data_IF_054606919245
#
_entry.id   IF_054606919245
#
_cell.length_a   1.000
_cell.length_b   1.000
_cell.length_c   1.000
_cell.angle_alpha   90.00
_cell.angle_beta   90.00
_cell.angle_gamma   90.00
#
_symmetry.space_group_name_H-M   'P 1'
#
loop_
_entity.id
_entity.type
_entity.pdbx_description
1 polymer ?
#
# COMPACT_ATOMS: atom_id res chain seq x y z
N UNK A 1 -9.12 -6.44 4.21
CA UNK A 1 -8.37 -4.95 4.18
C UNK A 1 -7.68 -4.77 6.14
N UNK A 2 -6.94 -4.07 6.29
CA UNK A 2 -6.75 -3.78 7.33
C UNK A 2 -6.62 -2.18 7.39
N UNK A 3 -6.96 -1.56 8.21
CA UNK A 3 -7.23 0.11 8.59
C UNK A 3 -6.05 0.70 9.62
N UNK A 4 -6.20 1.99 9.82
CA UNK A 4 -4.70 2.34 10.92
C UNK A 4 -4.33 1.88 11.92
N UNK A 5 -5.91 1.67 12.83
CA UNK A 5 -5.52 1.25 14.58
C UNK A 5 -4.76 -0.03 13.99
N UNK A 6 -5.21 -1.17 13.03
CA UNK A 6 -4.30 -2.67 13.10
C UNK A 6 -3.04 -2.12 12.51
N UNK A 7 -2.66 -1.31 11.72
CA UNK A 7 -1.49 -0.75 11.53
C UNK A 7 -0.48 -0.50 12.18
N UNK A 8 -1.03 0.58 13.10
CA UNK A 8 -0.07 0.62 14.74
C UNK A 8 -0.27 -0.52 15.22
N UNK A 9 -1.11 -1.30 15.44
CA UNK A 9 -0.66 -2.00 16.01
C UNK A 9 0.45 -2.95 15.57
N UNK A 10 0.09 -3.37 14.61
CA UNK A 10 0.99 -3.95 13.57
C UNK A 10 2.50 -3.85 13.71
N UNK A 11 2.99 -2.44 13.63
CA UNK A 11 3.57 -1.69 14.07
C UNK A 11 4.83 -1.87 15.35
N UNK A 12 4.10 -1.67 16.14
CA UNK A 12 4.61 -2.63 17.38
C UNK A 12 5.01 -3.77 17.68
N UNK A 13 4.18 -5.09 17.06
CA UNK A 13 3.95 -6.51 17.31
C UNK A 13 4.73 -7.56 16.36
N UNK A 14 5.49 -5.95 15.21
CA UNK A 14 6.01 -7.28 13.97
C UNK A 14 7.64 -6.92 14.44
N UNK A 15 8.51 -8.27 14.54
CA UNK A 15 10.21 -8.33 14.45
C UNK A 15 10.45 -7.78 13.08
N UNK A 16 11.01 -6.79 13.30
CA UNK A 16 12.17 -5.83 12.38
C UNK A 16 12.12 -7.04 11.04
N UNK A 17 12.76 -8.02 10.99
CA UNK A 17 12.48 -8.73 9.42
C UNK A 17 11.44 -8.87 8.98
N UNK A 18 10.46 -9.10 9.89
CA UNK A 18 8.87 -8.92 8.78
C UNK A 18 8.78 -7.59 8.36
N UNK A 19 9.00 -6.17 9.26
CA UNK A 19 9.07 -4.59 8.67
C UNK A 19 9.75 -4.49 7.78
N UNK A 20 10.83 -5.41 7.22
CA UNK A 20 11.77 -5.21 6.16
C UNK A 20 11.04 -5.89 4.85
N UNK A 21 10.02 -6.62 5.11
CA UNK A 21 9.87 -7.63 4.04
C UNK A 21 9.10 -7.13 3.26
N UNK A 22 9.15 -7.06 1.99
CA UNK A 22 8.77 -6.65 0.70
C UNK A 22 8.12 -7.11 -0.53
N UNK A 23 7.10 -7.54 -0.81
CA UNK A 23 6.20 -8.19 -1.98
C UNK A 23 6.91 -7.86 -3.23
N UNK A 24 7.77 -8.65 -3.76
CA UNK A 24 8.45 -8.46 -5.03
C UNK A 24 9.50 -6.81 -4.95
N UNK A 25 8.32 -5.86 -5.67
CA UNK A 25 9.12 -4.41 -6.67
C UNK A 25 8.53 -3.38 -5.45
N UNK A 26 7.38 -3.72 -4.66
CA UNK A 26 6.88 -3.00 -3.82
C UNK A 26 7.74 -2.57 -2.74
N UNK A 27 6.89 -1.53 -2.19
CA UNK A 27 7.16 -1.43 -0.82
C UNK A 27 7.47 -2.02 0.78
N UNK A 28 8.44 -1.54 1.46
CA UNK A 28 8.35 -2.53 2.64
C UNK A 28 7.44 -2.65 3.40
N UNK A 29 6.94 -3.66 4.35
CA UNK A 29 5.96 -3.23 5.33
C UNK A 29 5.94 -2.38 6.12
N UNK A 30 7.20 -1.88 6.65
CA UNK A 30 7.17 -0.85 7.72
C UNK A 30 6.69 0.30 7.01
N UNK A 31 6.53 0.58 5.45
CA UNK A 31 6.07 2.06 4.81
C UNK A 31 4.98 1.61 4.64
N UNK A 32 4.62 0.85 4.12
CA UNK A 32 3.10 0.71 3.83
C UNK A 32 2.34 0.93 5.41
N UNK A 33 2.59 0.47 6.47
CA UNK A 33 1.68 0.42 7.53
C UNK A 33 1.72 2.01 8.38
N UNK A 34 2.77 2.52 8.32
CA UNK A 34 3.17 3.93 8.53
C UNK A 34 2.11 5.01 7.69
N UNK A 35 2.27 4.13 6.38
CA UNK A 35 1.42 5.33 4.98
C UNK A 35 -0.60 5.05 5.69
N UNK A 36 -0.31 3.63 6.46
CA UNK A 36 -1.92 3.65 6.71
C UNK A 36 -2.02 4.21 8.42
N UNK A 37 -1.24 3.83 9.08
CA UNK A 37 -1.22 4.88 10.61
C UNK A 37 -1.16 6.19 10.19
N UNK A 38 -0.84 6.68 9.67
CA UNK A 38 -0.88 7.98 9.84
C UNK A 38 -1.65 8.93 8.61
N UNK A 39 -2.77 7.88 8.10
CA UNK A 39 -3.32 8.73 6.96
C UNK A 39 -4.97 8.05 7.41
N UNK A 40 -5.66 8.75 7.81
CA UNK A 40 -7.38 8.02 7.23
C UNK A 40 -7.66 7.90 5.67
N UNK A 41 -8.47 6.79 5.54
CA UNK A 41 -9.16 6.33 4.78
C UNK A 41 -7.91 5.39 3.83
N UNK A 42 -6.79 5.13 4.32
CA UNK A 42 -6.11 4.17 3.73
C UNK A 42 -6.18 2.81 4.20
N UNK A 43 -6.41 2.36 3.58
CA UNK A 43 -6.43 0.36 3.80
C UNK A 43 -5.43 -0.31 2.76
N UNK A 44 -4.82 -1.39 3.62
CA UNK A 44 -3.79 -2.26 3.38
C UNK A 44 -4.40 -4.06 2.83
N UNK A 45 -4.00 -4.32 2.12
CA UNK A 45 -4.45 -5.74 1.89
C UNK A 45 -3.13 -6.34 1.85
N UNK A 46 -3.06 -8.03 1.94
CA UNK A 46 -1.98 -8.86 2.20
C UNK A 46 -2.33 -9.91 2.95
N UNK A 47 -1.57 -10.92 3.40
CA UNK A 47 -2.36 -12.20 4.43
C UNK A 47 -0.32 -12.58 4.61
N UNK A 48 -1.25 -13.52 5.93
CA UNK A 48 -0.10 -13.95 7.07
C UNK A 48 0.62 -15.71 6.48
N UNK A 49 1.89 -15.54 6.43
CA UNK A 49 2.51 -16.73 6.21
C UNK A 49 2.68 -17.38 7.41
N UNK A 50 1.75 -18.28 7.51
CA UNK A 50 2.18 -19.21 8.57
C UNK A 50 2.52 -20.75 8.80
N UNK A 51 2.66 -21.20 9.40
CA UNK A 51 3.30 -22.86 9.11
C UNK A 51 2.45 -23.78 8.13
N UNK A 52 3.38 -24.71 7.57
CA UNK A 52 4.33 -25.08 8.17
C UNK A 52 5.95 -24.31 7.68
N UNK A 53 5.81 -23.08 7.17
CA UNK A 53 6.97 -21.93 6.74
C UNK A 53 7.53 -21.72 8.16
N UNK A 54 9.19 -21.59 7.95
CA UNK A 54 9.85 -21.45 9.18
C UNK A 54 9.93 -20.03 9.35
N UNK A 55 9.78 -19.19 8.02
CA UNK A 55 9.84 -17.65 7.97
C UNK A 55 8.16 -17.05 8.17
N UNK A 56 7.56 -17.24 9.79
CA UNK A 56 6.17 -16.91 9.49
C UNK A 56 5.82 -15.05 9.57
N UNK A 57 5.18 -14.60 8.78
CA UNK A 57 5.64 -13.38 8.23
C UNK A 57 4.15 -13.08 7.81
N UNK A 58 3.85 -11.39 7.49
CA UNK A 58 3.29 -10.67 6.81
C UNK A 58 3.41 -10.22 6.00
N UNK A 59 2.83 -10.58 4.59
CA UNK A 59 3.04 -9.89 3.22
C UNK A 59 2.24 -9.12 2.96
N UNK A 60 2.29 -7.78 2.50
CA UNK A 60 1.13 -6.74 2.23
C UNK A 60 1.41 -6.38 0.86
N UNK A 61 0.57 -7.06 -0.41
CA UNK A 61 0.41 -6.93 -1.39
C UNK A 61 -0.62 -6.04 -2.04
N UNK A 62 -1.09 -5.03 -1.16
CA UNK A 62 -1.83 -4.16 -1.96
C UNK A 62 -1.90 -2.33 -1.03
N UNK A 63 -2.10 -1.83 -1.77
CA UNK A 63 -2.48 -0.87 -1.04
C UNK A 63 -3.54 0.30 -1.35
N UNK A 64 -4.74 0.49 -0.70
CA UNK A 64 -5.95 1.82 -1.44
C UNK A 64 -5.36 3.05 -0.46
N UNK A 65 -5.18 3.72 -1.84
CA UNK A 65 -5.58 4.87 -1.20
C UNK A 65 -6.15 6.41 -1.54
N UNK A 66 -6.65 7.26 -0.81
CA UNK A 66 -7.77 8.15 -1.57
C UNK A 66 -7.09 9.01 -2.44
N UNK A 67 -8.21 9.59 -3.57
CA UNK A 67 -7.68 10.27 -4.47
C UNK A 67 -7.11 11.72 -3.88
N UNK A 68 -6.29 12.18 -4.42
CA UNK A 68 -5.79 13.42 -4.10
C UNK A 68 -5.67 14.58 -5.16
N UNK A 69 -6.11 15.96 -5.08
CA UNK A 69 -5.95 16.93 -6.61
C UNK A 69 -4.94 16.61 -7.05
N UNK A 70 -3.86 16.15 -6.48
CA UNK A 70 -2.40 16.34 -7.10
C UNK A 70 -2.16 15.07 -8.17
N UNK A 71 -3.33 14.14 -8.27
CA UNK A 71 -3.27 13.37 -9.20
C UNK A 71 -4.53 12.96 -9.67
N UNK A 72 -4.72 12.93 -10.68
CA UNK A 72 -5.56 12.71 -11.48
C UNK A 72 -5.82 11.57 -12.18
N UNK A 73 -6.96 11.03 -12.27
CA UNK A 73 -6.73 9.51 -13.17
C UNK A 73 -6.68 10.37 -15.06
N UNK A 74 -6.20 9.83 -15.79
CA UNK A 74 -5.49 10.27 -17.19
C UNK A 74 -5.77 8.74 -18.48
N UNK A 75 -5.93 9.01 -18.83
CA UNK A 75 -6.50 7.94 -19.90
C UNK A 75 -5.67 8.42 -20.97
N UNK A 76 -4.68 7.01 -21.05
CA UNK A 76 -4.80 5.79 -20.85
C UNK A 76 -3.83 5.36 -19.55
N UNK A 77 -4.35 4.32 -19.16
CA UNK A 77 -3.61 3.71 -17.84
C UNK A 77 -2.19 3.84 -17.28
N UNK A 78 -1.49 3.76 -18.27
CA UNK A 78 0.09 3.91 -18.10
C UNK A 78 0.36 5.63 -17.59
N UNK A 79 -0.31 6.36 -18.74
CA UNK A 79 -0.20 7.90 -18.21
C UNK A 79 -0.31 8.21 -16.42
N UNK A 80 -1.65 7.45 -16.62
CA UNK A 80 -1.71 7.72 -14.59
C UNK A 80 -0.47 7.18 -14.01
N UNK A 81 -0.20 5.74 -14.49
CA UNK A 81 0.53 5.18 -12.99
C UNK A 81 1.87 6.22 -13.51
N UNK A 82 2.38 6.82 -14.77
CA UNK A 82 3.74 7.21 -14.58
C UNK A 82 3.89 8.85 -14.10
N UNK A 83 2.59 8.98 -14.31
CA UNK A 83 2.20 10.83 -13.55
C UNK A 83 1.90 10.50 -12.14
N UNK A 84 1.07 9.56 -11.33
CA UNK A 84 0.53 10.02 -10.09
C UNK A 84 1.35 8.92 -9.43
N UNK A 85 2.11 7.93 -9.69
CA UNK A 85 2.62 7.07 -8.81
C UNK A 85 3.82 7.48 -8.22
N UNK A 86 4.36 8.40 -8.97
CA UNK A 86 5.73 9.04 -7.83
C UNK A 86 5.38 10.11 -7.00
N UNK A 87 4.55 10.70 -7.02
CA UNK A 87 3.61 11.79 -6.40
C UNK A 87 2.84 11.26 -4.95
N UNK A 88 2.01 9.72 -5.40
CA UNK A 88 1.91 9.58 -4.39
C UNK A 88 2.66 8.28 -3.35
N UNK A 89 3.85 7.92 -4.30
CA UNK A 89 5.16 7.07 -3.48
C UNK A 89 5.66 8.03 -2.37
N UNK A 90 5.91 9.57 -2.54
CA UNK A 90 6.38 10.26 -1.96
C UNK A 90 5.81 10.63 -0.71
N UNK A 91 4.65 11.17 -0.95
CA UNK A 91 3.49 11.25 -0.26
C UNK A 91 3.17 10.37 0.97
N UNK A 92 3.09 9.37 0.58
CA UNK A 92 2.64 8.54 1.48
C UNK A 92 4.18 7.73 2.29
N UNK A 93 5.23 8.64 1.73
CA UNK A 93 6.58 7.70 2.85
C UNK A 93 6.59 6.31 1.57
N UNK A 94 6.40 6.11 0.71
CA UNK A 94 6.63 4.54 -0.01
C UNK A 94 8.07 4.55 -0.75
N UNK A 95 8.79 4.73 0.16
CA UNK A 95 10.17 5.30 -0.79
C UNK A 95 11.33 3.77 -0.87
N UNK A 96 10.47 2.94 0.05
CA UNK A 96 11.54 1.45 -0.39
C UNK A 96 10.90 0.86 -1.13
N UNK A 97 9.78 0.83 -2.39
CA UNK A 97 9.86 0.91 -3.58
C UNK A 97 10.76 0.78 -4.08
N UNK A 98 11.24 -0.16 -4.89
CA UNK A 98 11.63 -1.19 -5.74
C UNK A 98 11.33 -0.56 -7.31
N UNK A 99 10.13 -0.61 -7.88
CA UNK A 99 9.22 -0.80 -9.30
C UNK A 99 7.98 -0.25 -9.21
N UNK A 100 7.42 0.20 -9.89
CA UNK A 100 6.34 0.46 -9.80
C UNK A 100 5.31 -0.52 -9.47
N UNK A 101 3.79 -0.66 -9.38
CA UNK A 101 3.03 -1.25 -9.00
C UNK A 101 2.73 -2.23 -10.52
N UNK A 102 2.14 -3.49 -10.63
CA UNK A 102 1.37 -4.17 -11.50
C UNK A 102 0.24 -3.53 -11.71
N UNK A 103 -0.81 -3.20 -10.57
CA UNK A 103 -1.87 -2.59 -10.90
C UNK A 103 -2.68 -1.56 -9.97
N UNK A 104 -2.74 -0.28 -10.69
CA UNK A 104 -2.97 1.48 -10.52
C UNK A 104 -4.10 1.77 -10.69
N UNK A 105 -5.32 1.34 -10.22
CA UNK A 105 -6.33 1.22 -10.56
C UNK A 105 -7.46 2.24 -10.17
N UNK A 106 -8.08 3.26 -10.50
CA UNK A 106 -8.94 4.35 -9.92
C UNK A 106 -10.02 3.42 -9.20
N UNK A 107 -10.49 3.02 -8.08
CA UNK A 107 -11.68 2.53 -7.77
C UNK A 107 -12.50 3.16 -6.87
N UNK A 108 -13.67 3.11 -6.89
CA UNK A 108 -14.87 3.63 -5.90
C UNK A 108 -14.74 3.47 -4.41
N UNK A 109 -14.68 4.61 -3.74
CA UNK A 109 -14.77 3.94 -2.11
C UNK A 109 -16.30 3.51 -1.52
N UNK A 110 -16.18 2.36 -0.65
CA UNK A 110 -17.24 1.62 -0.29
C UNK A 110 -18.11 2.57 0.82
N UNK A 111 -17.17 3.47 1.66
CA UNK A 111 -17.69 4.73 2.67
C UNK A 111 -18.32 6.09 2.28
N UNK A 112 -17.94 6.69 1.13
CA UNK A 112 -18.32 8.10 1.30
C UNK A 112 -18.23 8.14 -0.55
N UNK A 113 -18.38 7.40 -1.43
CA UNK A 113 -18.29 7.84 -3.24
C UNK A 113 -17.20 8.63 -3.25
N UNK A 114 -16.04 8.67 -2.67
CA UNK A 114 -15.28 9.33 -3.46
C UNK A 114 -14.23 8.52 -4.04
N UNK A 115 -13.55 8.56 -4.68
CA UNK A 115 -12.72 7.90 -5.75
C UNK A 115 -11.63 7.38 -4.48
N UNK A 116 -10.69 6.89 -5.14
CA UNK A 116 -9.28 6.54 -4.48
C UNK A 116 -8.20 5.64 -5.59
N UNK A 117 -7.21 5.01 -5.03
CA UNK A 117 -6.33 4.40 -5.95
C UNK A 117 -5.96 2.74 -5.14
N UNK A 118 -6.41 1.98 -6.01
CA UNK A 118 -6.01 0.66 -5.87
C UNK A 118 -4.56 0.20 -6.38
N UNK A 119 -4.14 0.09 -5.60
CA UNK A 119 -2.26 -0.11 -5.96
C UNK A 119 -1.97 -1.57 -5.42
N UNK A 120 -1.63 -2.38 -6.38
CA UNK A 120 -1.18 -3.65 -6.34
C UNK A 120 0.25 -4.48 -6.78
N UNK A 121 1.03 -5.03 -5.84
CA UNK A 121 2.31 -5.67 -6.66
C UNK A 121 1.95 -7.45 -6.34
N UNK A 122 2.12 -7.97 -7.65
CA UNK A 122 2.41 -9.31 -7.25
C UNK A 122 3.78 -9.75 -6.96
#
# INVERSE_FOLDING_TARGET
MIGSQVATELLSLLPKANLEESQNSGPQVCDLLKACANNLGVYLSGYVVCAPRFDERISIDGIYLPSTSDCSAQAPYARSLALCWPILREKYGLTSAQGDPDEFLLVPTDFQSRNGWWIWWD
#
